data_IF_006028108082
#
_entry.id   IF_006028108082
#
_cell.length_a   1.000
_cell.length_b   1.000
_cell.length_c   1.000
_cell.angle_alpha   90.00
_cell.angle_beta   90.00
_cell.angle_gamma   90.00
#
_symmetry.space_group_name_H-M   'P 1'
#
loop_
_entity.id
_entity.type
_entity.pdbx_description
1 polymer ?
#
# COMPACT_ATOMS: atom_id res chain seq x y z
N UNK A 1 -19.55 18.47 -3.05
CA UNK A 1 -18.12 17.70 -2.72
C UNK A 1 -18.59 16.33 -3.59
N UNK A 2 -17.77 15.91 -4.17
CA UNK A 2 -17.82 14.15 -4.68
C UNK A 2 -16.54 13.32 -3.98
N UNK A 3 -16.97 12.33 -3.68
CA UNK A 3 -15.79 11.49 -2.99
C UNK A 3 -16.49 9.96 -3.98
N UNK A 4 -14.75 9.65 -4.12
CA UNK A 4 -15.02 8.37 -4.82
C UNK A 4 -14.55 7.07 -3.98
N UNK A 5 -15.68 5.89 -4.06
CA UNK A 5 -15.35 4.72 -3.54
C UNK A 5 -15.19 3.88 -4.51
N UNK A 6 -13.38 3.15 -4.11
CA UNK A 6 -12.96 2.01 -4.86
C UNK A 6 -13.28 0.92 -4.51
N UNK A 7 -14.34 -0.21 -5.07
CA UNK A 7 -14.73 -0.97 -4.56
C UNK A 7 -13.64 -2.37 -5.49
N UNK A 8 -12.57 -2.25 -4.85
CA UNK A 8 -11.31 -3.35 -6.42
C UNK A 8 -11.06 -4.04 -5.71
N UNK A 9 -10.02 -4.90 -6.53
CA UNK A 9 -9.47 -6.14 -5.91
C UNK A 9 -7.82 -6.12 -6.24
N UNK A 10 -7.66 -5.18 -6.86
CA UNK A 10 -5.91 -4.93 -6.82
C UNK A 10 -6.06 -3.44 -7.35
N UNK A 11 -4.56 -2.96 -7.88
CA UNK A 11 -4.26 -1.38 -7.98
C UNK A 11 -5.09 -1.18 -9.64
N UNK A 12 -5.44 0.04 -9.63
CA UNK A 12 -6.04 0.91 -10.66
C UNK A 12 -5.10 1.98 -11.33
N UNK A 13 -5.39 2.16 -12.56
CA UNK A 13 -4.46 3.79 -12.76
C UNK A 13 -5.08 4.77 -11.86
N UNK A 14 -4.92 5.96 -11.12
CA UNK A 14 -5.49 6.99 -10.33
C UNK A 14 -4.83 8.35 -10.81
N UNK A 15 -3.46 8.20 -11.73
CA UNK A 15 -2.89 9.46 -12.28
C UNK A 15 -3.99 10.75 -12.46
N UNK A 16 -4.54 10.32 -13.88
CA UNK A 16 -5.16 10.84 -14.50
C UNK A 16 -6.70 11.77 -13.74
N UNK A 17 -7.03 11.08 -12.76
CA UNK A 17 -8.04 11.57 -12.35
C UNK A 17 -8.13 11.83 -10.60
N UNK A 18 -6.91 11.29 -9.59
CA UNK A 18 -7.06 11.15 -8.30
C UNK A 18 -7.27 12.87 -7.98
N UNK A 19 -6.59 14.23 -8.40
CA UNK A 19 -7.14 15.53 -8.33
C UNK A 19 -7.83 16.24 -8.13
N UNK A 20 -8.96 15.41 -8.71
CA UNK A 20 -10.66 15.80 -9.45
C UNK A 20 -11.66 15.67 -8.33
N UNK A 21 -11.47 14.40 -7.61
CA UNK A 21 -12.56 14.46 -6.54
C UNK A 21 -12.21 14.76 -5.00
N UNK A 22 -13.24 15.56 -4.22
CA UNK A 22 -12.76 15.93 -2.93
C UNK A 22 -11.89 15.01 -1.55
N UNK A 23 -12.33 13.47 -2.17
CA UNK A 23 -11.68 12.85 -1.49
C UNK A 23 -11.84 11.39 -2.11
N UNK A 24 -10.73 10.20 -1.94
CA UNK A 24 -10.94 8.81 -2.42
C UNK A 24 -11.17 8.17 -0.98
N UNK A 25 -12.10 6.97 -0.91
CA UNK A 25 -12.32 5.51 -0.19
C UNK A 25 -11.96 4.57 -1.11
N UNK A 26 -10.87 3.82 -0.42
CA UNK A 26 -10.48 2.26 -0.91
C UNK A 26 -11.68 1.69 -0.04
N UNK A 27 -12.18 0.98 -0.52
CA UNK A 27 -12.86 -0.19 0.03
C UNK A 27 -12.72 -1.30 0.08
N UNK A 28 -11.63 -1.89 -0.99
CA UNK A 28 -11.19 -2.85 -1.29
C UNK A 28 -12.71 -4.08 -2.05
N UNK A 29 -12.51 -5.47 -1.53
CA UNK A 29 -13.56 -6.20 -1.72
C UNK A 29 -14.16 -6.59 -0.54
N UNK A 30 -15.06 -5.22 -0.22
CA UNK A 30 -16.29 -5.48 1.40
C UNK A 30 -16.51 -6.81 1.25
N UNK A 31 -16.85 -7.17 2.27
CA UNK A 31 -17.28 -8.61 3.01
C UNK A 31 -19.48 -8.14 2.95
N UNK A 32 -20.10 -8.71 3.68
CA UNK A 32 -21.65 -8.64 3.87
C UNK A 32 -21.70 -7.27 4.50
N UNK A 33 -20.84 -6.71 5.49
CA UNK A 33 -21.06 -5.37 6.06
C UNK A 33 -20.64 -4.34 5.29
N UNK A 34 -20.11 -4.41 3.93
CA UNK A 34 -18.96 -3.31 3.44
C UNK A 34 -19.70 -2.48 3.00
N UNK A 35 -21.26 -2.22 3.01
CA UNK A 35 -22.10 -0.60 2.40
C UNK A 35 -22.12 0.21 3.96
N UNK A 36 -22.48 -0.96 4.87
CA UNK A 36 -22.51 -0.05 6.18
C UNK A 36 -21.08 0.59 6.87
N UNK A 37 -19.95 -0.58 6.97
CA UNK A 37 -18.50 0.08 7.25
C UNK A 37 -18.05 1.42 6.19
N UNK A 38 -18.24 1.30 5.37
CA UNK A 38 -18.49 2.33 4.33
C UNK A 38 -19.33 3.64 4.62
N UNK A 39 -20.30 3.79 4.78
CA UNK A 39 -21.17 4.90 5.60
C UNK A 39 -21.06 5.33 6.94
N UNK A 40 -20.09 4.20 8.06
CA UNK A 40 -19.53 4.54 9.45
C UNK A 40 -18.22 5.33 8.78
N UNK A 41 -17.65 5.34 7.73
CA UNK A 41 -16.24 6.17 7.81
C UNK A 41 -16.60 7.34 6.89
N UNK A 42 -18.07 7.19 5.99
CA UNK A 42 -18.12 8.54 5.48
C UNK A 42 -19.13 9.61 6.01
N UNK A 43 -19.49 8.99 7.48
CA UNK A 43 -20.13 9.76 8.24
C UNK A 43 -19.46 10.37 9.58
N UNK A 44 -18.21 9.84 9.57
CA UNK A 44 -17.19 10.15 10.73
C UNK A 44 -17.45 9.80 11.85
N UNK A 45 -18.84 8.45 11.78
CA UNK A 45 -18.87 7.91 13.08
C UNK A 45 -17.28 6.68 13.02
N UNK A 46 -16.99 6.62 11.92
CA UNK A 46 -15.31 5.89 12.55
C UNK A 46 -14.38 6.41 11.26
N UNK A 47 -13.06 6.52 12.16
CA UNK A 47 -11.80 7.62 11.66
C UNK A 47 -11.43 6.18 11.05
N UNK A 48 -11.25 6.55 9.34
CA UNK A 48 -10.06 5.67 8.98
C UNK A 48 -9.13 4.95 9.13
N UNK A 49 -8.32 4.19 9.30
CA UNK A 49 -7.23 3.33 9.90
C UNK A 49 -6.05 2.06 8.99
N UNK A 50 -6.68 2.37 7.55
CA UNK A 50 -6.52 1.28 6.93
C UNK A 50 -5.16 2.15 6.12
N UNK A 51 -3.98 1.32 5.54
CA UNK A 51 -2.67 1.72 4.67
C UNK A 51 -3.00 0.72 3.81
N UNK A 52 -2.52 1.66 2.75
CA UNK A 52 -1.98 0.42 1.42
C UNK A 52 -1.23 -0.12 1.39
N UNK A 53 -1.51 -1.77 1.08
CA UNK A 53 -0.64 -2.73 1.00
C UNK A 53 -0.26 -2.86 -0.11
N UNK A 54 -0.11 -1.77 -1.06
CA UNK A 54 0.28 -1.90 -2.60
C UNK A 54 0.98 -0.53 -2.38
N UNK A 55 1.53 -0.14 -3.61
CA UNK A 55 2.03 0.98 -4.20
C UNK A 55 0.84 1.16 -5.61
N UNK A 56 0.59 2.43 -5.80
CA UNK A 56 -0.06 2.50 -6.97
C UNK A 56 0.58 3.71 -7.99
N UNK A 57 0.78 2.66 -8.96
CA UNK A 57 1.92 3.75 -9.43
C UNK A 57 0.88 4.50 -10.88
N UNK A 58 1.62 5.11 -11.48
CA UNK A 58 1.13 6.43 -12.53
C UNK A 58 0.49 6.03 -13.51
N UNK A 59 1.24 4.83 -14.12
CA UNK A 59 0.78 3.68 -15.09
C UNK A 59 0.88 2.43 -14.98
N UNK A 60 0.08 1.83 -15.44
CA UNK A 60 0.04 -0.20 -15.41
C UNK A 60 1.96 -0.39 -15.88
N UNK A 61 2.28 -0.23 -17.14
CA UNK A 61 3.66 -0.48 -17.47
C UNK A 61 4.67 -0.32 -16.30
N UNK A 62 4.84 0.85 -15.67
CA UNK A 62 5.24 0.78 -14.20
C UNK A 62 6.13 -0.47 -13.30
N UNK A 63 4.84 -1.31 -13.91
CA UNK A 63 5.41 -2.41 -13.19
C UNK A 63 5.92 -3.53 -13.67
N UNK A 64 7.32 -3.47 -13.08
CA UNK A 64 8.32 -4.49 -13.77
C UNK A 64 7.68 -5.98 -14.01
N UNK A 65 6.51 -6.45 -13.52
CA UNK A 65 5.84 -7.50 -14.16
C UNK A 65 4.76 -7.66 -15.11
N UNK A 66 4.89 -6.07 -15.66
CA UNK A 66 3.75 -5.30 -16.73
C UNK A 66 4.35 -6.38 -18.20
N UNK A 67 5.63 -6.33 -18.53
CA UNK A 67 6.01 -7.19 -19.96
C UNK A 67 5.90 -8.52 -19.79
N UNK A 68 5.73 -9.39 -18.46
CA UNK A 68 5.48 -10.83 -18.72
C UNK A 68 3.86 -11.19 -18.25
N UNK A 69 2.91 -9.90 -17.80
CA UNK A 69 1.77 -10.46 -17.63
C UNK A 69 0.66 -10.14 -19.00
N UNK A 70 -0.46 -10.70 -19.31
CA UNK A 70 -1.08 -10.59 -20.48
C UNK A 70 -2.03 -9.41 -20.52
N UNK A 71 -1.68 -7.86 -21.19
CA UNK A 71 -2.59 -6.70 -20.74
C UNK A 71 -4.06 -7.08 -21.43
N UNK A 72 -3.81 -7.64 -22.35
CA UNK A 72 -4.50 -7.72 -23.88
C UNK A 72 -5.51 -9.28 -23.77
N UNK A 73 -5.37 -9.83 -23.10
CA UNK A 73 -6.08 -11.18 -23.12
C UNK A 73 -7.41 -10.70 -23.54
N UNK A 74 -7.88 -11.50 -24.88
CA UNK A 74 -8.82 -10.93 -25.59
C UNK A 74 -9.38 -12.24 -25.74
N UNK A 75 -10.56 -12.83 -24.77
CA UNK A 75 -11.29 -13.81 -25.03
C UNK A 75 -11.13 -15.15 -24.35
N UNK A 76 -11.55 -15.16 -23.37
CA UNK A 76 -12.46 -16.55 -23.63
C UNK A 76 -12.28 -17.63 -23.89
N UNK A 77 -12.54 -17.05 -25.45
CA UNK A 77 -12.94 -18.00 -26.60
C UNK A 77 -12.23 -18.12 -27.92
N UNK A 78 -10.92 -18.85 -27.45
CA UNK A 78 -10.13 -19.06 -28.16
C UNK A 78 -9.44 -18.79 -29.48
N UNK A 79 -9.13 -17.04 -29.43
CA UNK A 79 -8.58 -16.11 -30.19
C UNK A 79 -7.11 -16.54 -29.89
N UNK A 80 -6.47 -17.63 -29.09
CA UNK A 80 -5.08 -17.83 -28.92
C UNK A 80 -4.37 -18.01 -29.81
N UNK A 81 -4.35 -17.55 -31.31
CA UNK A 81 -3.54 -17.27 -32.61
C UNK A 81 -2.77 -16.15 -32.76
N UNK A 82 -3.51 -15.12 -32.51
CA UNK A 82 -3.13 -13.87 -32.50
C UNK A 82 -2.31 -13.73 -32.15
N UNK A 83 -1.19 -14.24 -32.13
CA UNK A 83 0.56 -13.58 -31.93
C UNK A 83 1.06 -12.71 -32.55
N UNK A 84 0.26 -11.51 -32.50
CA UNK A 84 0.89 -10.50 -33.49
C UNK A 84 2.39 -9.75 -32.93
N UNK A 85 3.07 -9.10 -33.57
CA UNK A 85 4.19 -8.65 -32.88
C UNK A 85 4.09 -7.43 -31.86
N UNK A 86 2.84 -6.92 -31.74
CA UNK A 86 2.15 -6.32 -30.53
C UNK A 86 1.50 -6.82 -30.14
N UNK A 87 1.70 -7.83 -29.21
CA UNK A 87 0.76 -8.89 -28.55
C UNK A 87 1.82 -9.71 -28.11
N UNK A 88 3.01 -9.59 -27.70
CA UNK A 88 3.84 -10.58 -27.28
C UNK A 88 3.57 -10.95 -26.08
N UNK A 89 2.69 -12.05 -25.94
CA UNK A 89 2.70 -13.13 -25.13
C UNK A 89 3.75 -13.96 -24.51
N UNK A 90 4.58 -13.92 -23.63
CA UNK A 90 5.84 -15.19 -23.63
C UNK A 90 5.19 -16.15 -23.77
N UNK A 91 4.17 -16.68 -22.72
CA UNK A 91 3.84 -17.66 -22.73
C UNK A 91 2.23 -17.35 -22.01
N UNK A 92 1.36 -18.88 -22.63
CA UNK A 92 -0.37 -18.69 -22.24
C UNK A 92 -0.15 -19.90 -20.90
N UNK A 93 0.63 -20.85 -20.67
CA UNK A 93 0.90 -21.70 -19.80
C UNK A 93 1.07 -21.15 -18.60
N UNK A 94 2.32 -20.44 -18.65
CA UNK A 94 2.92 -19.81 -17.38
C UNK A 94 3.46 -18.20 -17.48
N UNK A 95 3.59 -18.01 -16.26
CA UNK A 95 4.38 -16.69 -16.32
C UNK A 95 5.68 -16.48 -15.40
N UNK A 96 7.02 -15.93 -15.67
CA UNK A 96 8.25 -15.78 -15.53
C UNK A 96 8.18 -15.04 -14.21
N UNK A 97 8.55 -14.97 -13.41
CA UNK A 97 9.19 -14.10 -12.17
C UNK A 97 10.22 -13.18 -12.43
N UNK A 98 10.37 -12.48 -13.71
CA UNK A 98 11.81 -11.97 -13.91
C UNK A 98 12.24 -10.91 -12.79
N UNK A 99 11.24 -9.89 -12.52
CA UNK A 99 11.47 -9.32 -10.75
C UNK A 99 12.02 -9.98 -10.18
N UNK A 100 12.30 -11.05 -9.66
CA UNK A 100 12.70 -11.66 -8.43
C UNK A 100 11.99 -10.76 -6.65
N UNK A 101 12.97 -10.06 -6.46
CA UNK A 101 12.59 -9.43 -5.32
C UNK A 101 12.53 -8.07 -5.29
N UNK A 102 12.15 -7.52 -6.58
CA UNK A 102 11.78 -5.85 -6.92
C UNK A 102 10.78 -5.78 -7.40
N UNK A 103 9.27 -6.22 -6.39
CA UNK A 103 8.28 -6.53 -6.58
C UNK A 103 7.25 -5.21 -5.41
N UNK A 104 6.20 -4.51 -6.40
CA UNK A 104 5.66 -3.74 -5.48
C UNK A 104 6.61 -2.70 -4.91
N UNK A 105 7.10 -2.53 -3.45
CA UNK A 105 7.31 -0.90 -2.96
C UNK A 105 9.21 -0.97 -2.89
N UNK A 106 8.83 -2.36 -2.81
CA UNK A 106 10.59 -2.74 -3.10
C UNK A 106 11.45 -1.85 -4.29
N UNK A 107 10.79 -1.97 -5.39
CA UNK A 107 10.93 -1.58 -6.95
C UNK A 107 10.65 -0.16 -6.56
N UNK A 108 9.84 0.35 -6.79
CA UNK A 108 9.05 1.60 -6.83
C UNK A 108 10.13 2.45 -5.74
N UNK A 109 9.88 2.40 -4.55
CA UNK A 109 11.26 3.06 -3.95
C UNK A 109 12.21 3.01 -3.77
N UNK A 110 13.16 2.51 -5.14
CA UNK A 110 14.60 2.05 -5.16
C UNK A 110 14.36 2.61 -6.48
N UNK A 111 14.16 2.11 -7.57
CA UNK A 111 14.05 2.26 -8.83
C UNK A 111 13.48 3.61 -9.60
N UNK A 112 12.05 3.76 -9.13
CA UNK A 112 10.59 4.30 -9.76
C UNK A 112 9.98 5.48 -9.26
N UNK A 113 10.47 5.92 -7.72
CA UNK A 113 9.96 6.82 -7.16
C UNK A 113 9.19 7.93 -7.47
N UNK A 114 9.13 8.42 -8.39
CA UNK A 114 8.92 9.27 -9.31
C UNK A 114 7.44 8.72 -10.12
N UNK A 115 7.77 7.65 -10.54
CA UNK A 115 6.24 6.96 -10.48
C UNK A 115 5.07 6.57 -10.00
N UNK A 116 5.64 7.22 -8.64
CA UNK A 116 4.48 6.81 -7.29
C UNK A 116 3.03 7.39 -7.01
N UNK A 117 1.82 7.70 -7.55
CA UNK A 117 0.87 7.70 -7.02
C UNK A 117 0.87 7.63 -5.28
N UNK A 118 0.43 6.86 -4.84
CA UNK A 118 -0.01 6.78 -3.56
C UNK A 118 1.26 5.35 -3.27
N UNK A 119 2.20 6.11 -2.36
CA UNK A 119 2.71 4.89 -1.82
C UNK A 119 2.48 3.40 -1.12
N UNK A 120 2.86 2.27 -0.76
CA UNK A 120 2.75 1.15 0.32
C UNK A 120 2.80 2.03 1.43
N UNK A 121 1.59 1.48 2.26
CA UNK A 121 1.59 2.00 3.66
C UNK A 121 0.99 3.62 3.71
N UNK A 122 0.56 4.06 2.53
CA UNK A 122 -0.54 5.44 2.64
C UNK A 122 -1.84 5.35 2.91
N UNK A 123 -2.05 6.63 3.99
CA UNK A 123 -3.52 6.65 4.45
C UNK A 123 -3.52 7.69 5.15
N UNK A 124 -4.76 8.15 5.09
CA UNK A 124 -5.15 9.46 5.55
C UNK A 124 -6.36 9.07 7.20
N UNK A 125 -6.20 9.57 8.02
CA UNK A 125 -6.92 9.77 9.27
C UNK A 125 -8.07 11.03 9.73
N UNK A 126 -9.33 10.80 10.23
CA UNK A 126 -9.85 11.81 10.40
C UNK A 126 -9.63 12.49 11.77
N UNK A 127 -8.01 12.27 12.56
CA UNK A 127 -7.15 12.89 13.68
C UNK A 127 -5.64 12.92 12.87
N UNK A 128 -4.66 13.71 14.31
CA UNK A 128 -3.74 13.29 13.85
C UNK A 128 -2.35 12.32 15.10
N UNK A 129 -1.52 11.94 14.81
CA UNK A 129 -1.00 11.59 15.40
C UNK A 129 0.61 11.60 16.18
N UNK A 130 1.09 12.03 17.15
CA UNK A 130 2.16 12.03 17.30
C UNK A 130 3.02 10.82 17.67
N UNK A 131 4.34 10.91 17.00
CA UNK A 131 5.35 9.69 17.93
C UNK A 131 6.70 10.47 18.65
N UNK A 132 6.70 9.66 19.45
CA UNK A 132 7.58 10.21 20.13
C UNK A 132 8.36 8.95 21.34
N UNK A 133 9.50 9.44 21.90
CA UNK A 133 10.43 8.19 22.91
C UNK A 133 10.79 7.31 22.21
N UNK A 134 11.03 7.51 20.68
CA UNK A 134 11.57 6.22 20.27
C UNK A 134 12.87 5.75 20.23
N UNK A 135 12.76 4.57 20.78
CA UNK A 135 14.24 3.60 20.75
C UNK A 135 14.36 2.17 20.49
N UNK A 136 15.44 2.33 20.41
CA UNK A 136 16.18 1.07 19.12
C UNK A 136 16.68 0.40 20.65
N UNK A 137 16.80 -1.19 20.85
CA UNK A 137 17.58 -1.97 21.73
C UNK A 137 17.77 -3.20 20.44
N UNK A 138 19.45 -3.02 20.06
CA UNK A 138 19.87 -4.09 19.54
C UNK A 138 20.40 -4.84 20.82
N UNK A 139 20.20 -6.42 20.48
CA UNK A 139 21.25 -7.53 20.71
C UNK A 139 21.16 -8.50 19.74
N UNK A 140 22.09 -9.98 19.57
CA UNK A 140 22.34 -10.80 18.89
C UNK A 140 21.72 -10.95 17.61
N UNK A 141 20.44 -11.31 18.15
CA UNK A 141 19.31 -12.14 16.91
C UNK A 141 18.26 -11.33 17.22
N UNK A 142 17.89 -10.20 17.79
CA UNK A 142 16.59 -9.31 18.06
C UNK A 142 16.87 -8.21 17.34
N UNK A 143 16.16 -7.51 17.17
CA UNK A 143 15.96 -6.00 17.09
C UNK A 143 14.72 -5.24 17.40
N UNK A 144 14.64 -4.74 18.42
CA UNK A 144 13.31 -4.21 19.20
C UNK A 144 13.44 -2.76 19.38
N UNK A 145 12.46 -2.27 18.62
CA UNK A 145 12.04 -0.42 18.29
C UNK A 145 10.78 -0.62 19.61
N UNK A 146 11.21 0.66 20.50
CA UNK A 146 9.67 0.49 21.05
C UNK A 146 9.87 2.46 20.34
N UNK A 147 8.18 2.97 20.46
CA UNK A 147 7.91 4.26 20.81
C UNK A 147 6.47 4.80 20.98
N UNK A 148 6.06 5.77 20.98
CA UNK A 148 5.22 6.15 21.61
C UNK A 148 4.25 6.51 20.77
N UNK A 149 2.89 6.43 20.48
CA UNK A 149 2.31 7.12 19.73
C UNK A 149 1.27 7.88 20.80
N UNK A 150 0.43 8.98 20.32
CA UNK A 150 -0.34 9.81 21.02
C UNK A 150 -1.28 10.47 19.60
N UNK A 151 -2.73 10.18 20.30
CA UNK A 151 -3.50 11.13 19.02
C UNK A 151 -4.15 12.30 19.70
N UNK A 152 -3.17 13.08 18.96
CA UNK A 152 -2.67 14.36 19.15
C UNK A 152 -4.19 15.72 18.56
N UNK A 153 -4.45 15.10 17.55
CA UNK A 153 -6.29 15.41 16.92
C UNK A 153 -7.21 15.21 18.12
N UNK A 154 -8.38 15.54 17.08
CA UNK A 154 -9.99 15.53 18.06
C UNK A 154 -11.02 14.13 17.75
N UNK A 155 -10.58 13.32 17.02
CA UNK A 155 -10.81 12.22 17.05
C UNK A 155 -10.66 10.94 17.71
N UNK A 156 -11.40 10.23 18.19
CA UNK A 156 -10.76 9.07 18.45
C UNK A 156 -10.49 7.99 16.91
N UNK A 157 -9.08 7.14 17.29
CA UNK A 157 -8.54 6.28 16.36
C UNK A 157 -7.58 5.65 16.24
N UNK A 158 -7.36 4.95 15.70
CA UNK A 158 -6.61 4.17 15.54
C UNK A 158 -4.90 4.39 14.49
N UNK A 159 -4.26 3.95 14.79
CA UNK A 159 -2.51 4.82 14.03
C UNK A 159 -2.10 3.35 13.52
N UNK A 160 -1.59 2.92 12.25
CA UNK A 160 -0.92 2.36 11.87
C UNK A 160 0.69 2.33 11.59
N UNK A 161 1.63 1.83 12.54
CA UNK A 161 3.29 1.74 12.65
C UNK A 161 3.77 0.99 11.52
N UNK A 162 4.45 1.36 10.86
CA UNK A 162 5.58 0.03 9.68
C UNK A 162 7.07 0.81 10.09
N UNK A 163 7.48 -0.40 10.68
CA UNK A 163 8.70 -0.62 10.36
C UNK A 163 9.89 -1.10 9.34
N UNK A 164 10.74 -0.21 9.03
CA UNK A 164 11.02 -0.23 7.86
C UNK A 164 12.61 -0.15 8.23
N UNK A 165 13.51 -1.36 7.32
CA UNK A 165 15.08 -1.53 7.86
C UNK A 165 15.76 -1.33 6.34
N UNK A 166 16.99 -0.34 6.28
CA UNK A 166 17.63 -0.54 5.34
C UNK A 166 19.01 -1.46 5.70
N UNK A 167 19.54 -1.89 4.82
CA UNK A 167 20.67 -2.73 4.90
C UNK A 167 21.49 -2.36 3.49
N UNK A 168 22.44 -1.28 4.00
CA UNK A 168 23.63 -0.47 3.24
C UNK A 168 25.08 -1.52 3.11
N UNK A 169 25.67 -0.87 2.65
CA UNK A 169 26.77 -1.42 1.74
C UNK A 169 27.05 -2.94 1.47
N UNK A 170 25.74 -3.73 0.43
CA UNK A 170 25.66 -5.10 0.47
C UNK A 170 26.40 -5.14 -0.74
N UNK A 171 27.15 -6.21 -0.92
CA UNK A 171 27.81 -6.64 -2.50
C UNK A 171 26.51 -6.59 -3.17
N UNK A 172 25.44 -7.51 -2.46
CA UNK A 172 24.03 -7.50 -3.57
C UNK A 172 23.14 -6.37 -3.83
N UNK A 173 22.74 -6.09 -4.97
CA UNK A 173 21.75 -5.13 -4.85
C UNK A 173 20.67 -4.99 -3.91
N UNK A 174 19.71 -4.66 -2.95
CA UNK A 174 18.99 -4.50 -1.85
C UNK A 174 18.21 -3.57 -2.33
N UNK A 175 16.73 -3.89 -1.95
CA UNK A 175 16.03 -2.54 -1.71
C UNK A 175 16.45 -1.43 -0.78
N UNK A 176 16.35 -0.26 -1.09
CA UNK A 176 16.85 1.09 -0.43
C UNK A 176 15.96 0.64 1.12
N UNK A 177 14.53 0.08 1.06
CA UNK A 177 14.41 -0.47 2.58
C UNK A 177 13.04 -1.68 2.15
N UNK A 178 13.30 -2.39 3.58
CA UNK A 178 12.37 -3.36 3.42
C UNK A 178 11.26 -2.87 4.56
N UNK A 179 9.70 -3.61 4.64
CA UNK A 179 9.16 -4.18 5.72
C UNK A 179 9.62 -4.99 6.78
N UNK A 180 9.79 -4.87 8.18
CA UNK A 180 9.95 -5.77 9.19
C UNK A 180 9.43 -6.47 9.57
N UNK A 181 8.58 -5.56 10.29
CA UNK A 181 7.12 -5.48 11.50
C UNK A 181 6.26 -4.27 11.08
N UNK A 182 4.88 -4.85 11.91
CA UNK A 182 4.28 -3.20 11.32
C UNK A 182 3.44 -4.06 12.88
N UNK A 183 2.67 -2.32 13.57
CA UNK A 183 1.52 -3.05 14.46
C UNK A 183 0.36 -1.78 14.33
N UNK A 184 -0.49 -1.99 14.96
CA UNK A 184 -1.96 -0.68 14.60
C UNK A 184 -2.42 -0.97 15.99
N UNK A 185 -2.17 0.05 16.74
CA UNK A 185 -2.82 0.81 17.97
C UNK A 185 -4.22 -0.05 18.13
N UNK A 186 -4.21 -0.05 19.39
CA UNK A 186 -6.27 0.22 19.86
C UNK A 186 -6.81 1.50 19.67
N UNK A 187 -7.96 1.50 20.14
CA UNK A 187 -8.39 3.02 19.55
C UNK A 187 -7.70 3.88 20.71
N UNK A 188 -7.51 5.02 20.22
CA UNK A 188 -6.88 6.16 20.98
C UNK A 188 -7.82 7.04 21.03
N UNK A 189 -8.01 7.43 22.41
CA UNK A 189 -8.84 8.98 22.41
C UNK A 189 -8.42 10.19 22.25
N UNK A 190 -9.02 11.43 21.91
CA UNK A 190 -7.85 12.16 22.10
C UNK A 190 -7.04 12.76 23.11
N UNK A 191 -5.74 12.96 22.58
CA UNK A 191 -4.97 12.92 23.86
C UNK A 191 -4.23 11.79 24.71
N UNK A 192 -4.85 10.60 24.09
CA UNK A 192 -4.28 8.99 24.56
C UNK A 192 -3.26 8.77 23.54
N UNK A 193 -2.58 8.24 24.31
CA UNK A 193 -1.18 7.39 24.54
C UNK A 193 -0.97 6.17 24.42
N UNK A 194 -0.49 5.30 23.51
CA UNK A 194 0.43 4.09 23.90
C UNK A 194 1.58 3.67 23.52
N UNK A 195 2.05 2.70 24.17
CA UNK A 195 3.43 2.15 23.83
C UNK A 195 3.30 0.88 22.59
N UNK A 196 4.07 1.29 21.47
CA UNK A 196 4.16 0.50 20.73
C UNK A 196 5.93 -0.53 20.40
N UNK A 197 5.59 -1.77 20.55
CA UNK A 197 6.71 -2.80 19.99
C UNK A 197 6.87 -3.26 19.18
N UNK A 198 7.79 -2.99 17.99
CA UNK A 198 8.13 -3.96 17.20
C UNK A 198 9.07 -4.35 16.74
#
# INVERSE_FOLDING_TARGET
KVVVILNIGGVIETDSWHALPDAILVGWQGGQEGGCATVDVLSGKVSPSGRLPMTFPKDYTDHPSSQNYPLNYRSYRGDWADNTPERKFRNLGYTDYEEDIWVGYRYFNTWASDRIVFPFGFGLSYTTFEWSNAALKLSRDECLVTLQVTNSGTYPAKEVIELFVAAPGSTLPKPVRELKAFAKTRMLEPGESTMIRL
#
